data_IF_502154727890
#
_entry.id   IF_502154727890
#
_cell.length_a   1.000
_cell.length_b   1.000
_cell.length_c   1.000
_cell.angle_alpha   90.00
_cell.angle_beta   90.00
_cell.angle_gamma   90.00
#
_symmetry.space_group_name_H-M   'P 1'
#
loop_
_entity.id
_entity.type
_entity.pdbx_description
1 polymer ?
#
# COMPACT_ATOMS: atom_id res chain seq x y z
N UNK A 1 -15.59 23.65 -19.42
CA UNK A 1 -15.56 25.04 -19.86
C UNK A 1 -16.44 25.69 -18.83
N UNK A 2 -17.59 24.96 -17.42
CA UNK A 2 -18.15 25.57 -16.80
C UNK A 2 -17.47 25.38 -14.98
N UNK A 3 -16.60 24.12 -14.67
CA UNK A 3 -15.66 24.61 -13.32
C UNK A 3 -14.60 25.78 -13.44
N UNK A 4 -14.19 26.11 -14.21
CA UNK A 4 -13.07 27.18 -14.72
C UNK A 4 -13.68 28.73 -13.63
N UNK A 5 -15.18 28.87 -14.16
CA UNK A 5 -15.65 29.71 -13.72
C UNK A 5 -15.54 29.95 -12.41
N UNK A 6 -15.88 28.69 -11.47
CA UNK A 6 -16.51 29.44 -10.35
C UNK A 6 -15.27 29.58 -9.46
N UNK A 7 -14.02 29.14 -9.69
CA UNK A 7 -12.95 29.56 -9.15
C UNK A 7 -12.57 31.27 -9.39
N UNK A 8 -12.92 31.58 -10.14
CA UNK A 8 -12.68 33.05 -10.60
C UNK A 8 -13.28 33.96 -9.84
N UNK A 9 -14.75 33.74 -8.76
CA UNK A 9 -15.12 34.77 -8.21
C UNK A 9 -15.11 34.53 -6.78
N UNK A 10 -14.15 34.10 -6.22
CA UNK A 10 -13.39 33.76 -4.90
C UNK A 10 -12.40 34.21 -4.84
N UNK A 11 -11.66 34.93 -5.91
CA UNK A 11 -10.15 35.24 -5.69
C UNK A 11 -10.05 37.02 -5.97
N UNK A 12 -11.74 37.14 -6.61
CA UNK A 12 -11.47 39.54 -6.78
C UNK A 12 -10.77 39.85 -7.78
N UNK A 13 -9.58 38.34 -9.04
CA UNK A 13 -8.65 38.85 -10.15
C UNK A 13 -9.03 39.34 -11.25
N UNK A 14 -9.24 40.26 -11.83
CA UNK A 14 -9.73 40.74 -12.94
C UNK A 14 -9.18 40.03 -14.26
N UNK A 15 -9.71 40.05 -15.15
CA UNK A 15 -9.77 39.03 -16.52
C UNK A 15 -8.20 40.14 -17.74
N UNK A 16 -7.85 41.36 -17.13
CA UNK A 16 -6.87 41.66 -17.97
C UNK A 16 -5.34 41.35 -17.78
N UNK A 17 -4.99 40.76 -16.75
CA UNK A 17 -3.38 40.49 -15.99
C UNK A 17 -2.53 38.79 -16.24
N UNK A 18 -3.07 38.33 -16.91
CA UNK A 18 -3.11 36.76 -17.22
C UNK A 18 -2.36 36.70 -18.71
N UNK A 19 -1.17 37.12 -19.16
CA UNK A 19 -0.88 36.53 -20.28
C UNK A 19 -0.36 34.81 -20.35
N UNK A 20 -1.33 34.46 -20.29
CA UNK A 20 -1.62 32.71 -20.46
C UNK A 20 -0.33 32.22 -21.78
N UNK A 21 0.76 32.20 -21.30
CA UNK A 21 1.71 31.80 -22.40
C UNK A 21 0.97 30.08 -22.78
N UNK A 22 0.64 30.12 -24.37
CA UNK A 22 0.36 29.10 -24.83
C UNK A 22 0.84 27.82 -25.01
N UNK A 23 2.24 27.76 -24.43
CA UNK A 23 3.15 26.23 -24.24
C UNK A 23 3.14 25.96 -22.89
N UNK A 24 1.86 26.95 -22.24
CA UNK A 24 1.45 25.99 -20.37
C UNK A 24 1.39 24.23 -20.92
N UNK A 25 2.16 23.70 -20.63
CA UNK A 25 2.05 21.82 -20.46
C UNK A 25 1.01 22.14 -19.98
N UNK A 26 -0.25 21.19 -20.15
CA UNK A 26 -1.21 20.68 -19.92
C UNK A 26 -1.58 20.04 -18.13
N UNK A 27 -0.99 20.87 -16.96
CA UNK A 27 -1.08 19.69 -15.58
C UNK A 27 -2.54 19.35 -15.98
N UNK A 28 -1.94 17.95 -16.19
CA UNK A 28 -3.01 16.85 -15.63
C UNK A 28 -3.10 16.57 -14.15
N UNK A 29 -4.07 17.68 -13.67
CA UNK A 29 -4.66 17.24 -12.70
C UNK A 29 -5.49 16.25 -12.25
N UNK A 30 -5.02 14.78 -12.07
CA UNK A 30 -5.32 13.40 -11.73
C UNK A 30 -6.07 14.06 -10.33
N UNK A 31 -7.02 14.46 -10.10
CA UNK A 31 -7.99 14.24 -9.04
C UNK A 31 -8.26 12.64 -8.58
N UNK A 32 -7.27 11.60 -8.41
CA UNK A 32 -7.77 10.90 -7.71
C UNK A 32 -7.80 10.62 -6.23
N UNK A 33 -9.15 10.43 -6.17
CA UNK A 33 -9.39 10.06 -4.03
C UNK A 33 -8.27 9.55 -3.59
N UNK A 34 -7.92 9.85 -2.16
CA UNK A 34 -6.55 9.29 -1.73
C UNK A 34 -7.48 8.19 -1.30
N UNK A 35 -6.68 6.77 -1.57
CA UNK A 35 -6.82 5.15 -1.04
C UNK A 35 -6.63 4.81 0.63
N UNK A 36 -7.53 4.86 1.16
CA UNK A 36 -7.48 4.67 2.53
C UNK A 36 -7.34 2.86 2.82
N UNK A 37 -6.39 2.59 2.65
CA UNK A 37 -6.12 0.87 3.42
C UNK A 37 -6.45 0.97 4.91
N UNK A 38 -7.01 0.29 5.51
CA UNK A 38 -7.57 -0.29 6.77
C UNK A 38 -6.64 -1.40 7.10
N UNK A 39 -5.85 -1.77 7.94
CA UNK A 39 -4.76 -2.69 8.58
C UNK A 39 -5.50 -3.60 9.18
N UNK A 40 -6.87 -4.73 9.13
CA UNK A 40 -7.50 -5.34 9.95
C UNK A 40 -6.92 -6.55 10.47
N UNK A 41 -7.05 -6.84 11.68
CA UNK A 41 -6.91 -7.79 12.50
C UNK A 41 -7.84 -8.87 12.51
N UNK A 42 -8.27 -9.90 11.38
CA UNK A 42 -9.56 -10.43 11.71
C UNK A 42 -10.91 -9.61 11.51
N UNK A 43 -12.03 -10.14 11.29
CA UNK A 43 -13.46 -8.94 11.01
C UNK A 43 -13.96 -8.26 11.61
N UNK A 44 -13.31 -8.01 12.73
CA UNK A 44 -14.24 -7.15 14.07
C UNK A 44 -14.38 -5.85 13.84
N UNK A 45 -13.63 -5.41 13.32
CA UNK A 45 -13.61 -3.64 12.94
C UNK A 45 -13.55 -3.45 11.83
N UNK A 46 -13.94 -4.41 10.14
CA UNK A 46 -14.18 -4.50 9.22
C UNK A 46 -15.60 -3.80 8.91
N UNK A 47 -16.53 -3.57 8.68
CA UNK A 47 -17.53 -3.13 8.60
C UNK A 47 -17.29 -1.83 8.96
N UNK A 48 -17.40 -1.25 10.03
CA UNK A 48 -17.07 -0.63 10.40
C UNK A 48 -15.75 0.90 9.75
N UNK A 49 -14.95 0.00 9.23
CA UNK A 49 -14.07 0.59 8.63
C UNK A 49 -14.29 1.11 7.20
N UNK A 50 -14.78 -0.02 6.54
CA UNK A 50 -15.69 0.41 5.22
C UNK A 50 -16.96 1.22 5.53
N UNK A 51 -17.79 1.89 6.11
CA UNK A 51 -18.64 2.48 6.60
C UNK A 51 -17.75 3.96 7.14
N UNK A 52 -16.49 3.95 7.57
CA UNK A 52 -15.64 5.28 8.06
C UNK A 52 -14.91 5.46 6.50
N UNK A 53 -15.64 4.80 5.22
CA UNK A 53 -14.56 5.05 4.05
C UNK A 53 -12.96 4.65 3.49
N UNK A 54 -13.23 3.00 4.38
CA UNK A 54 -11.50 2.29 3.76
C UNK A 54 -12.09 1.86 2.38
N UNK A 55 -11.68 1.95 1.70
CA UNK A 55 -11.87 1.44 0.12
C UNK A 55 -11.01 0.51 0.01
N UNK A 56 -9.91 -0.15 0.65
CA UNK A 56 -9.27 -1.52 0.75
C UNK A 56 -8.85 -1.78 2.15
N UNK A 57 -8.77 -3.17 2.65
CA UNK A 57 -8.60 -3.44 3.73
C UNK A 57 -7.45 -4.91 3.07
N UNK A 58 -5.67 -4.14 4.68
CA UNK A 58 -5.08 -5.42 4.78
C UNK A 58 -5.52 -5.95 5.35
N UNK A 59 -5.59 -7.75 5.01
CA UNK A 59 -6.71 -8.42 6.49
C UNK A 59 -5.53 -9.66 6.48
N UNK A 60 -5.35 -9.41 8.40
CA UNK A 60 -4.15 -9.53 8.61
C UNK A 60 -4.45 -10.95 9.84
N UNK A 61 -3.89 -11.68 10.31
CA UNK A 61 -3.79 -12.25 11.83
C UNK A 61 -2.79 -12.12 12.66
N UNK A 62 -2.89 -11.96 14.24
CA UNK A 62 -2.19 -11.55 14.84
C UNK A 62 -0.95 -10.80 14.59
N UNK A 63 -1.66 -9.29 14.79
CA UNK A 63 -0.87 -8.13 14.40
C UNK A 63 0.29 -7.89 16.00
N UNK A 64 0.07 -8.21 16.61
CA UNK A 64 0.68 -8.54 17.69
C UNK A 64 2.58 -8.67 17.28
N UNK A 65 2.32 -9.43 16.41
CA UNK A 65 3.51 -9.97 15.51
C UNK A 65 4.09 -9.28 14.12
N UNK A 66 3.29 -8.04 14.03
CA UNK A 66 2.91 -7.59 12.50
C UNK A 66 2.24 -8.47 11.59
N UNK A 67 1.46 -9.05 11.75
CA UNK A 67 0.57 -9.35 10.95
C UNK A 67 0.77 -10.95 10.46
N UNK A 68 0.21 -12.18 10.05
CA UNK A 68 0.30 -13.31 9.71
C UNK A 68 -0.67 -13.50 8.54
N UNK A 69 -1.13 -14.92 7.68
CA UNK A 69 -1.89 -15.07 7.27
C UNK A 69 -2.95 -15.64 7.80
N UNK A 70 -4.70 -14.93 7.88
CA UNK A 70 -5.67 -14.98 8.33
C UNK A 70 -6.29 -16.57 8.43
N UNK A 71 -7.01 -17.20 9.02
CA UNK A 71 -7.48 -18.45 8.95
C UNK A 71 -8.52 -18.19 7.23
N UNK A 72 -8.80 -19.01 6.50
CA UNK A 72 -10.12 -19.64 5.65
C UNK A 72 -10.76 -19.13 5.69
N UNK A 73 -11.41 -19.10 7.29
CA UNK A 73 -12.76 -18.69 7.90
C UNK A 73 -13.67 -16.86 7.74
N UNK A 74 -11.96 -16.39 8.09
CA UNK A 74 -11.69 -15.05 8.13
C UNK A 74 -11.72 -14.41 6.76
N UNK A 75 -10.97 -15.12 5.66
CA UNK A 75 -10.59 -14.48 4.39
C UNK A 75 -12.27 -14.77 3.66
N UNK A 76 -13.21 -15.97 4.16
CA UNK A 76 -14.27 -15.65 3.33
C UNK A 76 -15.31 -14.76 3.63
N UNK A 77 -15.23 -14.83 5.06
CA UNK A 77 -16.26 -13.58 6.16
C UNK A 77 -15.58 -12.15 5.20
N UNK A 78 -14.66 -12.33 5.15
CA UNK A 78 -14.08 -10.70 4.61
C UNK A 78 -13.96 -10.53 3.45
N UNK A 79 -14.13 -11.17 1.81
CA UNK A 79 -14.20 -11.21 0.60
C UNK A 79 -16.20 -10.95 0.90
N UNK A 80 -16.99 -11.79 1.63
CA UNK A 80 -18.49 -11.45 1.31
C UNK A 80 -18.70 -10.12 1.53
N UNK A 81 -18.30 -9.66 3.11
CA UNK A 81 -18.41 -8.06 3.42
C UNK A 81 -18.05 -7.02 2.61
N UNK A 82 -16.99 -7.18 1.93
CA UNK A 82 -16.41 -6.52 1.33
C UNK A 82 -16.90 -6.25 -0.09
N UNK A 83 -17.98 -7.18 -1.10
CA UNK A 83 -18.94 -6.79 -1.72
C UNK A 83 -19.89 -5.60 -1.68
N UNK A 84 -20.25 -5.88 -0.12
CA UNK A 84 -21.19 -4.94 0.07
C UNK A 84 -21.06 -3.53 0.13
N UNK A 85 -19.75 -2.97 -0.08
CA UNK A 85 -19.11 -1.79 0.16
C UNK A 85 -18.29 -1.88 -1.06
N UNK A 86 -18.16 -2.47 -2.43
CA UNK A 86 -17.63 -2.48 -3.57
C UNK A 86 -15.61 -2.02 -2.77
N UNK A 87 -15.11 -2.72 -1.63
CA UNK A 87 -13.84 -2.37 -1.39
C UNK A 87 -12.90 -3.65 -1.59
N UNK A 88 -11.66 -4.00 -1.51
CA UNK A 88 -10.79 -4.80 -1.98
C UNK A 88 -9.96 -5.20 -0.70
N UNK A 89 -9.61 -6.81 -1.03
CA UNK A 89 -9.74 -7.43 0.05
C UNK A 89 -8.12 -7.91 -0.27
N UNK A 90 -7.04 -7.28 0.33
CA UNK A 90 -5.14 -7.63 0.41
C UNK A 90 -4.87 -8.20 1.35
N UNK A 91 -5.07 -10.08 1.19
CA UNK A 91 -4.59 -10.82 2.79
C UNK A 91 -3.23 -10.90 2.45
N UNK A 92 -2.69 -10.78 3.81
CA UNK A 92 -1.35 -10.92 4.32
C UNK A 92 -1.49 -12.64 4.36
N UNK A 93 0.19 -12.84 3.35
CA UNK A 93 0.81 -13.93 3.51
C UNK A 93 2.10 -14.06 3.73
N UNK A 94 1.59 -14.35 5.19
CA UNK A 94 2.96 -14.43 6.49
C UNK A 94 3.08 -15.83 7.48
N UNK A 95 3.70 -16.61 7.09
CA UNK A 95 3.07 -17.85 7.91
C UNK A 95 3.27 -17.74 9.66
N UNK A 96 4.42 -17.02 9.84
CA UNK A 96 5.03 -16.58 10.88
C UNK A 96 5.25 -14.83 11.41
N UNK A 97 5.61 -14.31 12.62
CA UNK A 97 6.50 -13.58 12.78
C UNK A 97 7.33 -13.99 12.88
N UNK A 98 8.30 -12.55 13.21
CA UNK A 98 9.74 -12.63 13.22
C UNK A 98 10.74 -12.14 12.45
N UNK A 99 11.16 -12.58 11.71
CA UNK A 99 12.29 -12.15 10.10
C UNK A 99 10.94 -12.57 9.15
N UNK A 100 11.74 -12.62 7.57
CA UNK A 100 11.34 -12.64 6.57
C UNK A 100 11.89 -13.79 5.57
N UNK A 101 12.80 -14.16 6.84
CA UNK A 101 14.02 -15.22 5.91
C UNK A 101 13.26 -16.94 6.26
N UNK A 102 12.32 -17.21 4.85
CA UNK A 102 11.57 -18.55 5.12
C UNK A 102 12.39 -19.81 4.73
N UNK A 103 12.07 -20.77 5.15
CA UNK A 103 12.71 -22.20 4.64
C UNK A 103 11.78 -22.66 3.55
N UNK A 104 12.35 -23.93 2.96
CA UNK A 104 11.09 -24.30 1.77
C UNK A 104 9.98 -24.89 2.33
N UNK A 105 9.85 -25.31 3.69
CA UNK A 105 8.49 -25.66 4.28
C UNK A 105 7.95 -24.32 4.12
N UNK A 106 8.08 -23.25 4.98
CA UNK A 106 7.26 -22.15 4.97
C UNK A 106 7.21 -21.26 3.63
N UNK A 107 7.82 -21.70 2.47
CA UNK A 107 7.46 -21.26 1.10
C UNK A 107 6.28 -22.10 0.66
N UNK A 108 6.17 -23.36 0.83
CA UNK A 108 5.35 -24.16 0.36
C UNK A 108 4.11 -23.63 1.57
N UNK A 109 3.93 -23.42 2.39
CA UNK A 109 2.65 -22.86 3.51
C UNK A 109 2.44 -21.75 2.78
N UNK A 110 3.54 -20.98 2.19
CA UNK A 110 3.06 -19.46 1.44
C UNK A 110 2.12 -19.73 0.35
N UNK A 111 2.61 -20.98 -0.80
CA UNK A 111 2.01 -21.39 -1.78
C UNK A 111 0.39 -21.64 -1.58
N UNK A 112 0.33 -22.55 -0.38
CA UNK A 112 -0.90 -23.16 -0.02
C UNK A 112 -2.00 -21.76 -0.05
N UNK A 113 -1.49 -21.00 0.88
CA UNK A 113 -2.38 -19.58 1.47
C UNK A 113 -2.53 -19.54 -0.19
N UNK A 114 -2.05 -18.56 -0.63
CA UNK A 114 -1.86 -17.77 -1.80
C UNK A 114 -3.40 -18.66 -2.63
N UNK A 115 -3.13 -20.12 -2.80
CA UNK A 115 -3.48 -21.07 -3.53
C UNK A 115 -5.45 -20.80 -2.98
N UNK A 116 -5.47 -21.04 -1.55
CA UNK A 116 -6.60 -21.03 -1.21
C UNK A 116 -7.67 -19.71 -1.10
N UNK A 117 -6.44 -18.78 -0.75
CA UNK A 117 -7.10 -17.30 -0.73
C UNK A 117 -7.87 -16.60 -1.85
N UNK A 118 -7.32 -16.92 -2.95
CA UNK A 118 -7.10 -16.79 -4.59
C UNK A 118 -8.70 -17.22 -4.67
N UNK A 119 -8.85 -19.07 -4.45
CA UNK A 119 -10.34 -19.41 -4.52
C UNK A 119 -11.24 -18.78 -4.03
N UNK A 120 -10.89 -18.13 -2.74
CA UNK A 120 -12.41 -17.36 -2.15
C UNK A 120 -12.53 -16.06 -3.00
N UNK A 121 -11.61 -15.57 -4.00
CA UNK A 121 -11.76 -14.49 -4.78
C UNK A 121 -11.79 -12.98 -4.34
N UNK A 122 -10.42 -13.02 -3.22
CA UNK A 122 -9.36 -11.64 -2.73
C UNK A 122 -9.10 -11.31 -4.56
N UNK A 123 -8.24 -9.51 -3.71
CA UNK A 123 -7.96 -9.06 -4.74
C UNK A 123 -6.60 -8.86 -5.34
N UNK A 124 -5.88 -9.40 -3.94
CA UNK A 124 -4.60 -9.40 -3.96
C UNK A 124 -3.65 -9.71 -2.59
N UNK A 125 -2.88 -9.94 -2.91
CA UNK A 125 -1.98 -10.01 -1.31
C UNK A 125 -0.80 -9.47 -0.98
N UNK A 126 -0.57 -8.88 0.14
CA UNK A 126 0.81 -8.36 0.93
C UNK A 126 1.93 -9.44 1.35
N UNK A 127 3.02 -9.82 0.65
CA UNK A 127 4.23 -10.67 0.61
C UNK A 127 5.32 -9.72 1.27
N UNK A 128 6.14 -10.53 1.09
CA UNK A 128 7.58 -10.42 1.34
C UNK A 128 8.62 -11.45 1.60
N UNK A 129 9.92 -11.32 1.18
CA UNK A 129 10.81 -12.49 1.41
C UNK A 129 12.36 -11.53 1.10
N UNK A 130 12.89 -12.21 2.12
CA UNK A 130 14.33 -11.25 2.62
C UNK A 130 15.32 -13.06 2.60
N UNK A 131 16.71 -12.60 2.29
CA UNK A 131 17.68 -12.95 2.59
C UNK A 131 18.06 -13.35 3.95
N UNK A 132 19.06 -13.67 4.34
CA UNK A 132 19.80 -13.60 5.67
C UNK A 132 20.66 -12.36 6.12
N UNK A 133 21.04 -11.65 4.82
CA UNK A 133 21.34 -10.39 4.81
C UNK A 133 20.76 -9.02 4.57
N UNK A 134 18.99 -9.32 4.52
CA UNK A 134 18.69 -8.41 4.54
C UNK A 134 18.48 -7.55 3.35
N UNK A 135 18.77 -8.61 2.22
CA UNK A 135 18.25 -8.46 0.34
C UNK A 135 16.89 -9.06 0.15
N UNK A 136 16.10 -8.76 -1.10
CA UNK A 136 15.39 -9.55 -1.65
C UNK A 136 15.38 -10.46 -1.70
N UNK A 137 14.78 -11.66 -1.49
CA UNK A 137 14.80 -13.43 -1.41
C UNK A 137 14.17 -13.56 -3.13
N UNK A 138 14.88 -12.87 -4.21
CA UNK A 138 14.36 -12.95 -5.58
C UNK A 138 14.01 -14.22 -6.02
N UNK A 139 14.69 -15.47 -5.33
CA UNK A 139 14.25 -16.58 -6.10
C UNK A 139 12.58 -16.93 -5.33
N UNK A 140 12.72 -17.06 -3.84
CA UNK A 140 11.05 -16.74 -3.37
C UNK A 140 10.10 -15.99 -3.88
N UNK A 141 10.47 -14.60 -3.93
CA UNK A 141 9.20 -13.61 -4.35
C UNK A 141 9.30 -14.16 -5.68
N UNK A 142 9.84 -14.26 -6.49
CA UNK A 142 9.05 -14.96 -8.45
C UNK A 142 8.34 -16.01 -8.03
N UNK A 143 8.38 -17.56 -7.30
CA UNK A 143 7.72 -18.45 -7.02
C UNK A 143 6.26 -17.53 -6.54
N UNK A 144 6.57 -16.46 -5.42
CA UNK A 144 5.24 -16.33 -4.74
C UNK A 144 4.39 -15.07 -5.82
N UNK A 145 4.98 -14.37 -6.71
CA UNK A 145 4.65 -13.45 -7.69
C UNK A 145 3.87 -14.06 -8.65
N UNK A 146 4.52 -15.45 -9.31
CA UNK A 146 4.08 -16.29 -10.29
C UNK A 146 2.51 -16.99 -9.53
N UNK A 147 3.15 -17.59 -8.34
CA UNK A 147 1.80 -18.00 -7.73
C UNK A 147 0.36 -16.73 -7.57
N UNK A 148 0.71 -15.37 -7.21
CA UNK A 148 -0.13 -14.37 -7.65
C UNK A 148 -0.47 -14.07 -8.59
N UNK A 149 -0.22 -14.63 -9.76
CA UNK A 149 -0.71 -13.81 -10.89
C UNK A 149 -1.36 -13.81 -10.91
N UNK A 150 -2.06 -12.56 -11.88
CA UNK A 150 -3.29 -11.73 -11.79
C UNK A 150 -4.49 -10.71 -11.07
N UNK A 151 -3.56 -11.16 -9.78
CA UNK A 151 -4.04 -10.00 -8.43
C UNK A 151 -3.02 -9.53 -8.47
N UNK A 152 -3.68 -8.40 -7.25
CA UNK A 152 -2.87 -6.96 -6.88
C UNK A 152 -1.39 -7.87 -5.90
N UNK A 153 -0.24 -7.19 -6.15
CA UNK A 153 0.59 -7.88 -4.97
C UNK A 153 1.16 -6.51 -3.80
N UNK A 154 1.27 -6.42 -3.10
CA UNK A 154 2.02 -5.31 -2.32
C UNK A 154 2.62 -5.96 -1.91
N UNK A 155 4.63 -5.82 -1.63
CA UNK A 155 5.67 -5.51 -0.73
C UNK A 155 5.28 -5.15 0.41
N UNK A 156 5.18 -5.93 1.56
CA UNK A 156 4.96 -5.51 2.85
C UNK A 156 6.14 -5.02 3.47
N UNK A 157 6.06 -4.29 4.36
CA UNK A 157 6.86 -3.78 5.68
C UNK A 157 8.54 -4.70 5.62
N UNK A 158 8.69 -5.48 5.13
CA UNK A 158 10.04 -6.51 4.75
C UNK A 158 10.81 -5.67 4.82
N UNK A 159 10.52 -4.65 3.58
CA UNK A 159 11.54 -3.90 2.57
C UNK A 159 12.17 -2.92 3.53
N UNK A 160 11.44 -2.51 4.75
CA UNK A 160 11.45 -1.92 6.02
C UNK A 160 13.00 -2.11 6.33
N UNK A 161 13.43 -3.17 6.49
CA UNK A 161 14.64 -3.88 6.82
C UNK A 161 15.92 -4.53 5.67
N UNK A 162 15.71 -3.93 4.50
CA UNK A 162 16.43 -3.49 3.36
C UNK A 162 17.34 -2.56 3.76
N UNK A 163 18.74 -2.82 3.62
CA UNK A 163 19.72 -1.29 3.64
C UNK A 163 19.39 -0.35 3.09
N UNK A 164 19.15 0.86 3.42
CA UNK A 164 18.92 2.41 2.56
C UNK A 164 20.02 2.02 1.51
N UNK A 165 20.66 1.52 1.12
CA UNK A 165 21.97 2.13 -0.26
C UNK A 165 20.90 0.55 -0.82
N UNK A 166 20.48 -0.25 -0.22
CA UNK A 166 20.13 -1.34 -1.78
C UNK A 166 18.24 -0.78 -1.95
N UNK A 167 18.04 -0.26 -1.52
CA UNK A 167 16.61 0.09 -1.46
C UNK A 167 16.13 0.50 -2.91
N UNK A 168 17.22 1.74 -3.45
CA UNK A 168 16.89 2.01 -4.90
C UNK A 168 16.94 0.61 -5.67
N UNK A 169 17.41 -0.88 -5.72
CA UNK A 169 17.67 -1.75 -6.49
C UNK A 169 16.64 -2.49 -6.34
N UNK A 170 16.24 -2.77 -4.79
CA UNK A 170 15.22 -3.56 -4.48
C UNK A 170 13.73 -3.04 -5.19
N UNK A 171 13.62 -1.64 -5.36
CA UNK A 171 12.67 -1.31 -6.30
C UNK A 171 12.64 -1.19 -7.49
N UNK A 172 13.61 -0.71 -7.57
CA UNK A 172 13.98 -1.25 -9.10
C UNK A 172 13.40 -3.01 -9.51
N UNK A 173 14.10 -3.51 -8.80
CA UNK A 173 13.20 -5.36 -9.37
C UNK A 173 11.39 -5.51 -8.61
N UNK A 174 11.06 -4.50 -8.10
CA UNK A 174 9.81 -5.27 -7.90
C UNK A 174 9.43 -4.08 -8.65
N UNK A 175 9.61 -3.05 -9.79
CA UNK A 175 8.84 -2.55 -10.67
C UNK A 175 8.87 -3.68 -11.85
N UNK A 176 10.35 -4.27 -12.13
CA UNK A 176 10.67 -5.02 -13.20
C UNK A 176 9.50 -6.22 -13.00
N UNK A 177 9.26 -6.96 -12.04
CA UNK A 177 8.06 -7.83 -11.61
C UNK A 177 6.78 -7.92 -11.28
N UNK A 178 6.52 -6.64 -11.38
CA UNK A 178 5.13 -6.46 -11.72
C UNK A 178 4.16 -6.40 -10.40
N UNK A 179 5.00 -6.12 -9.13
CA UNK A 179 4.21 -5.61 -8.06
C UNK A 179 4.03 -4.50 -7.46
N UNK A 180 2.34 -4.26 -7.74
CA UNK A 180 1.21 -3.20 -7.35
C UNK A 180 1.87 -2.31 -7.14
N UNK A 181 2.34 -2.59 -5.37
CA UNK A 181 2.70 -1.21 -4.44
C UNK A 181 3.59 -1.80 -3.56
N UNK A 182 4.20 -0.87 -3.02
CA UNK A 182 5.42 -1.12 -1.53
C UNK A 182 4.69 -0.37 -0.51
N UNK A 183 4.29 -1.49 0.62
CA UNK A 183 3.69 -0.32 1.82
C UNK A 183 5.40 -0.68 2.38
N UNK A 184 5.68 0.76 3.21
CA UNK A 184 6.71 0.72 3.82
C UNK A 184 6.24 1.97 5.36
N UNK A 185 6.96 1.96 6.33
CA UNK A 185 7.32 3.04 7.15
C UNK A 185 8.05 4.35 6.83
N UNK A 186 9.09 3.72 5.97
CA UNK A 186 10.30 5.20 5.08
C UNK A 186 11.07 5.20 6.58
N UNK A 187 11.45 4.44 7.60
CA UNK A 187 12.06 4.82 8.54
C UNK A 187 11.70 3.52 9.51
N UNK A 188 12.27 3.95 10.86
CA UNK A 188 12.16 3.68 11.66
C UNK A 188 11.01 3.71 13.03
N UNK A 189 10.43 3.45 13.99
CA UNK A 189 9.14 3.95 14.86
C UNK A 189 9.68 4.61 15.15
N UNK A 190 10.49 5.09 15.51
CA UNK A 190 11.52 6.14 16.55
C UNK A 190 11.80 7.30 15.23
N UNK A 191 12.22 7.42 14.10
CA UNK A 191 11.91 8.31 13.04
C UNK A 191 11.21 9.28 13.13
N UNK A 192 11.74 10.59 12.70
CA UNK A 192 10.98 11.99 12.85
C UNK A 192 10.18 12.25 11.84
N UNK A 193 8.73 12.75 12.39
CA UNK A 193 7.70 12.90 11.00
C UNK A 193 8.26 13.45 9.90
N UNK A 194 9.16 14.70 9.93
CA UNK A 194 9.47 15.11 8.59
C UNK A 194 10.76 14.77 8.04
N UNK A 195 11.52 13.71 8.68
CA UNK A 195 12.53 12.86 8.23
C UNK A 195 11.84 11.73 6.94
N UNK A 196 10.40 11.31 7.81
CA UNK A 196 9.83 10.25 7.00
C UNK A 196 9.16 10.98 6.25
N UNK A 197 8.38 12.15 6.04
CA UNK A 197 7.70 12.99 5.03
C UNK A 197 9.04 13.05 3.36
N UNK A 198 10.08 13.41 3.87
CA UNK A 198 11.37 13.66 2.86
C UNK A 198 11.45 12.18 2.71
N UNK A 199 11.85 11.32 2.76
CA UNK A 199 11.86 9.74 2.91
C UNK A 199 10.35 8.93 1.66
N UNK A 200 9.91 9.74 1.76
CA UNK A 200 8.43 9.40 1.08
C UNK A 200 8.82 10.22 -0.15
N UNK A 201 8.85 11.46 -0.09
CA UNK A 201 8.87 11.57 -1.54
C UNK A 201 10.08 11.18 -1.98
N UNK A 202 11.14 10.78 -2.04
CA UNK A 202 12.40 9.73 -2.46
C UNK A 202 11.90 9.01 -2.59
N UNK A 203 10.74 7.89 -2.01
CA UNK A 203 10.18 6.90 -2.57
C UNK A 203 9.37 6.68 -3.49
N UNK A 204 8.57 7.91 -3.98
CA UNK A 204 7.70 8.54 -4.80
C UNK A 204 8.37 8.27 -6.22
N UNK A 205 9.80 9.32 -6.48
CA UNK A 205 10.13 9.75 -7.01
C UNK A 205 11.25 8.50 -7.70
N UNK A 206 11.57 7.48 -6.95
CA UNK A 206 12.41 6.19 -7.45
C UNK A 206 11.10 5.37 -7.89
N UNK A 207 9.78 5.18 -7.15
CA UNK A 207 8.96 4.30 -7.91
C UNK A 207 8.31 5.05 -9.23
N UNK A 208 8.76 6.13 -9.87
CA UNK A 208 8.51 6.90 -10.91
C UNK A 208 7.46 6.44 -11.91
N UNK A 209 6.22 6.40 -11.00
CA UNK A 209 4.39 6.08 -11.26
C UNK A 209 4.68 4.69 -11.75
N UNK A 210 5.39 3.33 -11.53
CA UNK A 210 5.24 2.46 -11.80
C UNK A 210 5.38 1.53 -11.01
N UNK A 211 5.42 1.56 -9.25
CA UNK A 211 5.09 0.92 -8.40
C UNK A 211 4.38 1.99 -7.37
N UNK A 212 3.21 1.81 -7.19
CA UNK A 212 2.48 2.51 -5.78
C UNK A 212 3.46 2.74 -4.77
N UNK A 213 3.09 3.76 -3.95
CA UNK A 213 4.19 3.88 -2.79
C UNK A 213 2.24 4.23 -1.51
N UNK A 214 2.39 3.03 -0.49
CA UNK A 214 1.57 2.84 0.49
C UNK A 214 2.25 3.22 1.81
N UNK A 215 1.82 4.46 2.05
CA UNK A 215 2.25 5.03 3.33
C UNK A 215 2.15 3.92 4.19
N UNK A 216 2.96 3.90 5.31
CA UNK A 216 2.69 3.19 6.70
C UNK A 216 3.02 3.64 7.65
N UNK A 217 3.08 2.63 8.50
CA UNK A 217 3.22 2.62 10.31
C UNK A 217 3.43 4.00 10.92
N UNK A 218 2.51 3.68 11.72
CA UNK A 218 1.36 4.69 12.67
C UNK A 218 1.04 5.61 12.20
N UNK A 219 0.13 5.65 10.94
CA UNK A 219 -0.66 6.27 9.94
C UNK A 219 -2.14 6.69 10.76
N UNK A 220 -2.49 7.71 11.00
CA UNK A 220 -4.15 7.49 11.72
C UNK A 220 -4.78 8.92 10.77
N UNK A 221 -6.14 9.15 10.89
CA UNK A 221 -7.00 9.87 10.97
C UNK A 221 -6.32 11.57 11.27
N UNK A 222 -5.45 11.10 12.55
CA UNK A 222 -4.92 13.15 12.56
C UNK A 222 -3.63 13.30 12.18
N UNK A 223 -2.67 12.41 11.28
CA UNK A 223 -1.68 12.60 10.98
C UNK A 223 -1.93 12.68 8.93
N UNK A 224 -2.77 11.53 8.08
CA UNK A 224 -2.85 11.01 7.48
C UNK A 224 -2.93 12.07 5.76
N UNK A 225 -3.07 13.42 6.53
CA UNK A 225 -3.34 14.32 5.31
C UNK A 225 -1.91 14.92 5.31
N UNK A 226 -0.98 14.89 5.99
CA UNK A 226 0.32 15.20 5.88
C UNK A 226 1.43 13.91 4.73
N UNK A 227 0.63 13.05 5.19
CA UNK A 227 1.52 12.08 3.86
C UNK A 227 0.92 12.32 2.83
N UNK A 228 -0.50 12.49 2.61
CA UNK A 228 -1.55 13.07 1.41
C UNK A 228 -1.03 14.03 0.46
N UNK A 229 -0.07 15.06 1.23
CA UNK A 229 0.09 16.25 0.54
C UNK A 229 1.55 16.35 -0.20
N UNK A 230 2.23 15.27 -0.07
CA UNK A 230 3.22 14.43 -0.91
C UNK A 230 2.58 14.68 -2.51
N UNK A 231 3.05 14.80 -3.33
CA UNK A 231 2.83 14.51 -5.18
C UNK A 231 2.96 13.50 -5.32
N UNK A 232 1.83 12.66 -5.94
CA UNK A 232 1.89 11.42 -6.45
C UNK A 232 1.96 10.36 -4.89
N UNK A 233 1.61 10.77 -3.96
CA UNK A 233 1.34 9.86 -3.19
C UNK A 233 -0.03 9.83 -2.21
N UNK A 234 -0.51 8.39 -3.17
CA UNK A 234 -2.18 8.68 -3.18
C UNK A 234 -2.62 7.69 -2.17
N UNK A 235 -1.95 6.97 -1.72
CA UNK A 235 -2.49 6.02 -0.81
C UNK A 235 -1.81 6.26 0.76
N UNK A 236 -2.83 5.38 2.07
CA UNK A 236 -2.43 5.63 3.16
C UNK A 236 -2.54 4.03 3.98
N UNK A 237 -2.34 3.59 4.43
CA UNK A 237 -2.41 2.83 5.39
C UNK A 237 -2.19 2.50 6.93
N UNK A 238 -3.33 2.10 8.18
CA UNK A 238 -3.28 2.01 9.17
C UNK A 238 -4.36 1.50 9.76
N UNK A 239 -4.10 0.53 11.17
CA UNK A 239 -5.33 0.41 11.86
C UNK A 239 -6.45 1.28 12.25
N UNK A 240 -5.97 2.71 12.53
CA UNK A 240 -6.59 4.27 12.71
C UNK A 240 -6.62 5.03 11.77
N UNK A 241 -6.42 4.30 10.29
CA UNK A 241 -6.62 5.80 9.39
C UNK A 241 -7.41 5.78 8.72
N UNK A 242 -8.80 5.57 9.13
CA UNK A 242 -10.15 5.89 8.61
C UNK A 242 -11.19 6.74 10.30
N UNK A 243 -10.68 6.13 11.52
CA UNK A 243 -11.38 6.07 13.00
C UNK A 243 -10.33 5.99 13.70
#
# INVERSE_FOLDING_TARGET
MAIAIICYSVMGLSKEKLKVNPLATTINWRFSMPIYEFCAENVTYLEKAFQAGAQRVELCDNLAVGGTTPSYGVIKAAVELAKDYQAKVIVMIRPRGGDFVYSQQELAIMLEDIKCARELGVDGFALGALTSENQLDTEALKTLLDASRGLEVTMHMAFDQIPKAAQPSAIQWLKDHGVTRLLTRAGTPETALDSRLQAYTELVQLADGQLDILAGGGISVANRDQFLAIPDLEQVHGTRVVF
#
